data_IF_414066376831
#
_entry.id   IF_414066376831
#
_cell.length_a   1.000
_cell.length_b   1.000
_cell.length_c   1.000
_cell.angle_alpha   90.00
_cell.angle_beta   90.00
_cell.angle_gamma   90.00
#
_symmetry.space_group_name_H-M   'P 1'
#
loop_
_entity.id
_entity.type
_entity.pdbx_description
1 polymer ?
#
# COMPACT_ATOMS: atom_id res chain seq x y z
N UNK A 1 -51.88 30.77 -14.35
CA UNK A 1 -51.81 29.30 -13.96
C UNK A 1 -50.11 29.37 -13.46
N UNK A 2 -49.55 29.33 -12.19
CA UNK A 2 -48.02 29.04 -11.86
C UNK A 2 -47.96 27.29 -11.96
N UNK A 3 -46.46 27.38 -12.77
CA UNK A 3 -45.55 26.37 -12.69
C UNK A 3 -44.47 25.99 -12.10
N UNK A 4 -44.65 25.98 -10.58
CA UNK A 4 -43.00 25.71 -9.79
C UNK A 4 -42.59 24.46 -10.36
N UNK A 5 -41.92 24.45 -10.68
CA UNK A 5 -41.05 22.85 -11.04
C UNK A 5 -39.83 23.06 -9.72
N UNK A 6 -40.57 21.72 -8.85
CA UNK A 6 -39.58 21.52 -7.71
C UNK A 6 -38.30 20.14 -8.69
N UNK A 7 -37.31 20.58 -8.88
CA UNK A 7 -36.24 19.70 -9.13
C UNK A 7 -36.00 18.83 -7.57
N UNK A 8 -35.73 17.52 -7.85
CA UNK A 8 -35.44 16.54 -6.43
C UNK A 8 -33.78 16.85 -6.52
N UNK A 9 -33.57 17.32 -5.64
CA UNK A 9 -31.96 17.42 -5.60
C UNK A 9 -31.91 16.52 -4.55
N UNK A 10 -30.67 15.43 -5.25
CA UNK A 10 -30.38 14.17 -5.28
C UNK A 10 -29.03 14.44 -4.29
N UNK A 11 -29.45 14.31 -3.26
CA UNK A 11 -28.27 14.59 -2.13
C UNK A 11 -27.55 13.09 -2.00
N UNK A 12 -26.68 12.58 -2.76
CA UNK A 12 -26.11 11.83 -2.99
C UNK A 12 -25.13 11.78 -1.07
N UNK A 13 -25.31 11.07 -0.21
CA UNK A 13 -24.70 10.45 0.83
C UNK A 13 -23.86 9.37 -0.25
N UNK A 14 -22.42 9.63 0.15
CA UNK A 14 -21.60 8.60 -0.35
C UNK A 14 -21.34 7.51 0.24
N UNK A 15 -22.48 6.97 0.07
CA UNK A 15 -22.37 5.38 0.65
C UNK A 15 -21.00 4.87 0.43
N UNK A 16 -20.43 4.37 1.13
CA UNK A 16 -18.95 4.01 0.87
C UNK A 16 -19.26 2.12 1.41
N UNK A 17 -19.61 1.98 0.03
CA UNK A 17 -19.66 0.24 -0.08
C UNK A 17 -18.78 -0.34 0.54
N UNK A 18 -18.55 -0.56 1.86
CA UNK A 18 -17.24 -1.24 2.02
C UNK A 18 -17.45 -2.52 1.84
N UNK A 19 -17.09 -2.86 0.45
CA UNK A 19 -16.63 -4.03 -0.26
C UNK A 19 -15.76 -4.50 0.38
N UNK A 20 -15.68 -5.79 1.14
CA UNK A 20 -14.59 -6.91 1.85
C UNK A 20 -13.62 -6.66 0.62
N UNK A 21 -12.59 -6.14 0.75
CA UNK A 21 -11.59 -6.17 0.02
C UNK A 21 -10.74 -7.50 -0.35
N UNK A 22 -10.17 -7.99 -1.40
CA UNK A 22 -10.27 -9.31 -1.75
C UNK A 22 -9.20 -10.10 -0.90
N UNK A 23 -9.37 -10.58 0.38
CA UNK A 23 -8.41 -11.40 1.24
C UNK A 23 -7.03 -11.79 0.99
N UNK A 24 -6.75 -11.86 -0.56
CA UNK A 24 -5.76 -12.23 -1.32
C UNK A 24 -4.59 -11.05 -1.09
N UNK A 25 -4.74 -9.82 -1.31
CA UNK A 25 -3.55 -8.61 -1.40
C UNK A 25 -3.15 -8.73 0.19
N UNK A 26 -1.69 -8.76 -0.05
CA UNK A 26 -0.87 -8.17 1.12
C UNK A 26 -1.07 -6.40 1.46
N UNK A 27 -1.40 -6.44 2.53
CA UNK A 27 -2.06 -4.61 3.31
C UNK A 27 -1.14 -4.76 4.29
N UNK A 28 -0.67 -3.55 4.21
CA UNK A 28 0.35 -2.66 5.37
C UNK A 28 0.31 -1.05 5.57
N UNK A 29 0.52 -0.94 7.03
CA UNK A 29 0.02 0.58 7.48
C UNK A 29 1.72 0.94 7.31
N UNK A 30 2.14 2.16 7.02
CA UNK A 30 3.31 3.05 7.01
C UNK A 30 3.47 4.44 7.24
N UNK A 31 4.14 4.90 8.05
CA UNK A 31 4.31 6.82 8.75
C UNK A 31 5.78 6.55 7.62
N UNK A 32 5.19 7.89 6.58
CA UNK A 32 6.26 8.49 5.53
C UNK A 32 7.32 9.35 6.34
N UNK A 33 7.33 9.89 7.62
CA UNK A 33 8.09 10.72 8.44
C UNK A 33 9.01 9.88 9.61
N UNK A 34 8.98 8.63 9.62
CA UNK A 34 9.49 7.94 10.31
C UNK A 34 10.68 7.62 10.26
N UNK A 35 12.51 7.58 10.82
CA UNK A 35 13.25 7.71 9.87
C UNK A 35 13.40 6.41 8.98
N UNK A 36 14.18 6.33 8.35
CA UNK A 36 14.77 5.97 6.89
C UNK A 36 15.23 6.47 5.99
N UNK A 37 15.60 5.35 4.90
CA UNK A 37 16.76 5.70 3.45
C UNK A 37 15.81 6.82 2.35
N UNK A 38 14.09 6.53 2.40
CA UNK A 38 13.53 7.70 1.62
C UNK A 38 12.88 9.15 2.88
N UNK A 39 13.02 9.42 1.92
CA UNK A 39 12.68 11.04 2.19
C UNK A 39 11.35 11.00 3.13
N UNK A 40 11.07 12.42 3.97
CA UNK A 40 10.43 12.24 5.12
C UNK A 40 8.78 12.37 4.63
N UNK A 41 8.61 12.37 3.19
CA UNK A 41 7.27 11.88 2.12
C UNK A 41 7.53 10.76 1.75
N UNK A 42 8.07 9.83 1.83
CA UNK A 42 8.67 8.61 0.66
C UNK A 42 8.75 7.38 1.71
N UNK A 43 7.82 6.34 0.61
CA UNK A 43 8.02 5.35 1.31
C UNK A 43 8.57 4.33 -0.02
N UNK A 44 9.58 3.43 0.23
CA UNK A 44 10.38 2.62 -0.26
C UNK A 44 10.04 1.18 -0.15
N UNK A 45 9.25 0.28 -0.84
CA UNK A 45 9.20 -1.22 -0.86
C UNK A 45 10.40 -1.52 -1.25
N UNK A 46 10.93 -2.49 0.09
CA UNK A 46 12.59 -3.01 -0.36
C UNK A 46 12.09 -4.62 -0.77
N UNK A 47 12.51 -5.20 -2.15
CA UNK A 47 12.73 -6.61 -2.49
C UNK A 47 13.97 -7.37 -2.62
N UNK A 48 13.75 -8.29 -1.90
CA UNK A 48 15.04 -9.39 -2.13
C UNK A 48 15.89 -9.57 -3.62
N UNK A 49 16.92 -8.92 -4.14
CA UNK A 49 17.57 -9.13 -5.57
C UNK A 49 17.42 -10.83 -5.85
N UNK A 50 17.40 -11.81 -4.75
CA UNK A 50 17.53 -12.79 -5.37
C UNK A 50 16.73 -13.60 -5.69
N UNK A 51 15.26 -13.06 -5.81
CA UNK A 51 13.69 -13.22 -6.30
C UNK A 51 13.31 -13.05 -7.08
N UNK A 52 12.05 -12.67 -8.08
CA UNK A 52 11.65 -12.86 -9.15
C UNK A 52 10.37 -12.02 -8.63
N UNK A 53 10.02 -10.69 -9.41
CA UNK A 53 9.32 -9.89 -8.71
C UNK A 53 8.28 -9.85 -10.01
N UNK A 54 6.80 -9.86 -9.90
CA UNK A 54 5.86 -8.85 -10.65
C UNK A 54 4.71 -8.55 -10.18
N UNK A 55 4.46 -7.46 -9.62
CA UNK A 55 3.79 -7.01 -8.39
C UNK A 55 3.38 -5.58 -8.66
N UNK A 56 1.95 -5.70 -8.32
CA UNK A 56 1.40 -4.22 -8.58
C UNK A 56 1.38 -3.72 -6.88
N UNK A 57 1.16 -2.07 -7.18
CA UNK A 57 0.75 -1.54 -5.95
C UNK A 57 -0.29 -0.49 -5.66
N UNK A 58 -1.06 -0.12 -5.06
CA UNK A 58 -2.19 0.61 -4.49
C UNK A 58 -2.03 1.63 -3.47
N UNK A 59 -1.33 2.63 -3.69
CA UNK A 59 -0.44 3.42 -2.86
C UNK A 59 -1.61 4.15 -1.81
N UNK A 60 -2.93 4.19 -2.30
CA UNK A 60 -3.95 4.88 -1.00
C UNK A 60 -4.66 4.15 -0.61
N UNK A 61 -4.75 2.97 -1.14
CA UNK A 61 -5.94 1.84 -0.38
C UNK A 61 -7.37 2.03 -0.87
N UNK A 62 -7.42 2.74 -2.26
CA UNK A 62 -8.81 2.64 -2.99
C UNK A 62 -9.26 2.09 -3.85
N UNK A 63 -8.27 0.75 -4.00
CA UNK A 63 -8.64 -0.36 -4.79
C UNK A 63 -8.27 -0.56 -5.79
N UNK A 64 -7.87 0.79 -6.68
CA UNK A 64 -7.59 1.10 -7.58
C UNK A 64 -5.84 0.90 -7.72
N UNK A 65 -5.21 -0.10 -8.41
CA UNK A 65 -3.82 0.04 -8.82
C UNK A 65 -2.94 0.56 -9.17
N UNK A 66 -2.08 1.50 -9.13
CA UNK A 66 -1.09 2.30 -9.39
C UNK A 66 -0.02 2.27 -10.19
N UNK A 67 0.57 1.38 -9.65
CA UNK A 67 1.99 1.19 -9.86
C UNK A 67 1.91 -0.84 -10.73
N UNK A 68 2.03 -0.46 -11.65
CA UNK A 68 2.03 -1.98 -12.26
C UNK A 68 2.77 -2.59 -13.12
N UNK A 69 3.14 -4.22 -12.49
CA UNK A 69 4.22 -4.98 -13.46
C UNK A 69 5.83 -4.71 -13.13
N UNK A 70 5.68 -4.34 -11.25
CA UNK A 70 6.89 -3.97 -11.21
C UNK A 70 7.68 -4.93 -10.33
N UNK A 71 9.43 -4.85 -11.10
CA UNK A 71 10.19 -6.12 -10.70
C UNK A 71 11.34 -5.78 -9.81
N UNK A 72 11.23 -4.96 -9.02
CA UNK A 72 12.40 -4.66 -8.16
C UNK A 72 11.63 -3.74 -6.64
N UNK A 73 12.77 -2.95 -6.11
CA UNK A 73 12.23 -2.28 -5.42
C UNK A 73 11.50 -0.62 -5.89
N UNK A 74 10.61 -0.34 -5.42
CA UNK A 74 9.37 1.01 -5.60
C UNK A 74 9.43 2.17 -4.94
N UNK A 75 9.67 2.81 -5.09
CA UNK A 75 9.60 4.53 -3.89
C UNK A 75 8.58 5.50 -4.16
N UNK A 76 7.87 5.84 -3.64
CA UNK A 76 7.06 6.30 -3.92
C UNK A 76 6.41 7.76 -3.06
N UNK A 77 6.66 9.10 -3.61
CA UNK A 77 6.16 10.59 -3.01
C UNK A 77 5.39 11.22 -2.94
N UNK A 78 4.29 10.58 -1.53
CA UNK A 78 2.95 11.01 -1.02
C UNK A 78 2.99 13.14 -1.49
N UNK A 79 4.12 13.33 -0.86
CA UNK A 79 4.33 15.42 -1.00
C UNK A 79 3.81 15.67 0.08
N UNK A 80 3.42 14.87 0.97
CA UNK A 80 3.14 15.54 2.54
C UNK A 80 3.43 13.85 3.35
N UNK A 81 3.70 14.39 4.14
CA UNK A 81 4.52 13.17 5.30
C UNK A 81 2.71 12.69 5.81
N UNK A 82 2.53 11.42 5.90
CA UNK A 82 1.50 11.17 6.50
C UNK A 82 1.65 9.59 7.10
N UNK A 83 -0.09 8.76 7.26
CA UNK A 83 0.02 7.66 7.97
C UNK A 83 -0.72 6.74 6.98
N UNK A 84 -0.48 5.87 5.64
CA UNK A 84 -0.83 5.49 4.61
C UNK A 84 -0.94 3.92 4.57
N UNK A 85 -1.61 3.32 4.08
CA UNK A 85 -2.26 2.28 3.52
C UNK A 85 -1.59 1.55 2.40
N UNK A 86 -1.22 0.44 2.02
CA UNK A 86 -0.37 -0.07 0.94
C UNK A 86 -0.99 -1.41 0.97
N UNK A 87 -1.35 -1.47 -0.25
CA UNK A 87 -2.00 -2.86 -0.81
C UNK A 87 -0.63 -3.41 -1.72
N UNK A 88 -0.80 -4.54 -2.28
CA UNK A 88 0.47 -4.80 -3.02
C UNK A 88 -0.06 -6.50 -3.92
N UNK A 89 -0.23 -6.88 -4.89
CA UNK A 89 -0.98 -8.01 -4.88
C UNK A 89 0.19 -9.02 -6.71
N UNK A 90 0.12 -9.93 -6.86
CA UNK A 90 1.17 -10.51 -7.91
C UNK A 90 1.96 -11.19 -6.92
N UNK A 91 3.34 -11.46 -7.83
CA UNK A 91 4.37 -12.33 -7.90
C UNK A 91 5.02 -11.15 -6.49
N UNK A 92 4.97 -10.92 -5.07
CA UNK A 92 5.62 -10.48 -4.62
C UNK A 92 6.13 -11.83 -3.11
N UNK A 93 7.29 -11.93 -3.11
CA UNK A 93 7.70 -13.54 -2.63
C UNK A 93 8.64 -13.12 -1.22
N UNK A 94 9.14 -11.59 -1.45
CA UNK A 94 9.84 -11.16 -0.40
C UNK A 94 9.76 -9.71 -0.39
N UNK A 95 9.37 -9.46 0.87
CA UNK A 95 9.94 -8.24 1.26
C UNK A 95 11.05 -7.79 2.36
N UNK A 96 11.74 -7.50 2.10
CA UNK A 96 13.59 -7.61 3.08
C UNK A 96 13.79 -6.10 3.26
N UNK A 97 14.03 -5.99 4.37
CA UNK A 97 14.19 -4.82 4.93
C UNK A 97 16.07 -4.89 5.26
N UNK A 98 15.94 -6.25 5.68
CA UNK A 98 17.25 -6.77 6.43
C UNK A 98 18.00 -5.58 7.13
N UNK A 99 17.74 -5.06 8.05
CA UNK A 99 18.17 -3.73 9.15
C UNK A 99 18.41 -2.68 7.77
N UNK A 100 17.78 -2.60 6.91
CA UNK A 100 18.01 -1.34 6.18
C UNK A 100 16.81 -1.05 5.46
N UNK A 101 16.89 0.19 4.47
CA UNK A 101 15.60 0.95 3.77
C UNK A 101 14.70 1.95 4.63
N UNK A 102 13.67 1.63 4.49
CA UNK A 102 12.77 2.09 5.68
C UNK A 102 11.72 1.32 6.35
N UNK A 103 12.88 0.56 6.95
CA UNK A 103 12.62 -0.50 8.31
C UNK A 103 11.48 0.04 9.30
N UNK A 104 11.82 1.46 9.43
CA UNK A 104 11.27 2.52 10.85
C UNK A 104 10.15 2.68 10.39
N UNK A 105 9.53 2.90 8.78
CA UNK A 105 8.37 2.92 8.56
C UNK A 105 7.14 2.01 8.40
N UNK A 106 7.36 1.32 9.05
CA UNK A 106 6.07 0.12 8.34
C UNK A 106 5.87 0.28 9.98
N UNK A 107 4.55 0.55 10.57
CA UNK A 107 4.13 0.38 11.60
C UNK A 107 2.97 -1.45 11.56
N UNK A 108 2.73 -1.85 10.66
CA UNK A 108 1.69 -3.42 10.59
C UNK A 108 1.86 -3.76 9.64
N UNK A 109 1.58 -5.31 9.68
CA UNK A 109 1.17 -6.03 8.76
C UNK A 109 -0.29 -6.48 8.84
N UNK A 110 -1.36 -5.83 8.21
CA UNK A 110 -2.70 -5.41 8.27
C UNK A 110 -3.57 -6.98 8.00
N UNK A 111 -3.04 -7.38 6.75
CA UNK A 111 -3.29 -8.63 6.56
C UNK A 111 -2.45 -9.06 5.60
N UNK A 112 -2.27 -10.63 5.72
CA UNK A 112 -0.57 -11.67 4.67
C UNK A 112 -1.19 -11.83 3.62
N UNK A 113 -2.54 -11.25 3.26
CA UNK A 113 -3.03 -12.60 1.53
C UNK A 113 -2.74 -13.55 1.54
N UNK A 114 -3.06 -14.09 0.12
CA UNK A 114 -2.43 -14.97 -0.28
C UNK A 114 -1.12 -15.23 -1.15
N UNK A 115 -0.07 -14.13 -0.98
CA UNK A 115 1.31 -14.12 -1.31
C UNK A 115 1.90 -15.53 -0.99
N UNK A 116 2.24 -15.65 -1.94
CA UNK A 116 3.75 -16.96 -2.06
C UNK A 116 4.35 -16.78 -1.58
N UNK A 117 5.04 -16.39 -0.11
CA UNK A 117 6.53 -16.35 0.52
C UNK A 117 7.45 -17.07 0.47
N UNK A 118 7.80 -17.00 0.00
CA UNK A 118 9.83 -17.67 -0.46
C UNK A 118 10.46 -17.88 1.22
N UNK A 119 10.71 -16.99 1.36
CA UNK A 119 10.97 -16.98 2.92
C UNK A 119 11.24 -15.32 3.70
N UNK A 120 11.13 -15.87 4.93
CA UNK A 120 11.14 -14.79 6.13
C UNK A 120 12.36 -13.93 6.44
N UNK A 121 13.62 -14.87 5.98
CA UNK A 121 14.62 -14.04 6.46
C UNK A 121 14.56 -12.73 5.92
N UNK A 122 14.90 -11.89 7.24
CA UNK A 122 15.11 -10.19 6.61
C UNK A 122 14.09 -9.73 6.33
N UNK A 123 12.89 -9.95 6.61
CA UNK A 123 11.62 -9.78 5.58
C UNK A 123 11.24 -8.67 6.59
N UNK A 124 11.34 -8.88 8.09
CA UNK A 124 11.00 -7.59 8.86
C UNK A 124 12.12 -7.34 10.00
N UNK A 125 12.93 -7.39 9.14
CA UNK A 125 14.46 -7.48 10.11
C UNK A 125 14.85 -5.99 10.83
N UNK A 126 14.60 -5.50 12.02
CA UNK A 126 14.94 -4.38 12.08
C UNK A 126 13.89 -3.49 12.26
N UNK A 127 12.60 -4.24 11.92
CA UNK A 127 11.58 -3.35 12.44
C UNK A 127 10.90 -2.60 13.42
N UNK A 128 10.52 -1.75 14.12
CA UNK A 128 10.12 -1.46 14.94
C UNK A 128 8.66 -1.19 15.80
#
# INVERSE_FOLDING_TARGET
MNKIIFTPLLVLFGFNLLFAQPSTDFVTTWKTDNPGVSGPTQITIPTFSGATYDYDVDWDNDGVFDSLGVSGNITHDYSTADTVMIRIRGIFPRIFFSFGGDREKILSVDQWGAIAWTSMEGAFAGCV
#
